data_IF_076294861405
#
_entry.id   IF_076294861405
#
_cell.length_a   1.000
_cell.length_b   1.000
_cell.length_c   1.000
_cell.angle_alpha   90.00
_cell.angle_beta   90.00
_cell.angle_gamma   90.00
#
_symmetry.space_group_name_H-M   'P 1'
#
loop_
_entity.id
_entity.type
_entity.pdbx_description
1 polymer ?
#
# COMPACT_ATOMS: atom_id res chain seq x y z
N UNK A 1 -23.54 -24.13 20.70
CA UNK A 1 -22.39 -23.97 20.16
C UNK A 1 -22.24 -23.54 18.82
N UNK A 2 -21.79 -22.68 18.25
CA UNK A 2 -22.03 -22.22 17.10
C UNK A 2 -20.52 -22.31 16.67
N UNK A 3 -20.00 -23.24 15.50
CA UNK A 3 -19.05 -22.96 14.91
C UNK A 3 -18.43 -22.99 13.82
N UNK A 4 -17.52 -22.21 13.81
CA UNK A 4 -16.42 -21.88 12.41
C UNK A 4 -17.09 -20.37 12.25
N UNK A 5 -16.33 -19.26 12.37
CA UNK A 5 -15.97 -18.39 11.64
C UNK A 5 -14.69 -18.25 11.33
N UNK A 6 -14.30 -19.73 10.60
CA UNK A 6 -13.29 -19.86 10.74
C UNK A 6 -12.60 -19.48 9.39
N UNK A 7 -11.69 -18.85 9.24
CA UNK A 7 -10.38 -18.03 8.80
C UNK A 7 -10.36 -18.62 7.20
N UNK A 8 -11.49 -16.81 6.72
CA UNK A 8 -11.30 -16.38 5.06
C UNK A 8 -9.65 -16.26 5.46
N UNK A 9 -8.54 -17.35 5.48
CA UNK A 9 -7.34 -16.61 5.36
C UNK A 9 -7.30 -16.17 4.23
N UNK A 10 -6.24 -15.07 4.03
CA UNK A 10 -6.70 -14.70 2.50
C UNK A 10 -6.01 -15.14 1.91
N UNK A 11 -6.66 -15.78 0.84
CA UNK A 11 -6.26 -16.78 -0.12
C UNK A 11 -5.19 -16.36 -0.91
N UNK A 12 -5.66 -15.16 -1.63
CA UNK A 12 -4.49 -13.23 -2.13
C UNK A 12 -3.65 -13.48 -1.51
N UNK A 13 -3.23 -13.45 -0.48
CA UNK A 13 -1.68 -13.55 0.30
C UNK A 13 -0.80 -14.73 0.10
N UNK A 14 -1.44 -15.89 0.01
CA UNK A 14 -1.21 -17.15 -0.62
C UNK A 14 -0.40 -17.03 -1.84
N UNK A 15 -1.19 -16.63 -2.65
CA UNK A 15 -1.35 -16.74 -4.26
C UNK A 15 -0.23 -15.93 -4.21
N UNK A 16 -0.01 -14.47 -3.86
CA UNK A 16 0.95 -13.36 -3.79
C UNK A 16 2.35 -14.01 -3.38
N UNK A 17 2.40 -14.55 -2.58
CA UNK A 17 3.68 -15.24 -1.74
C UNK A 17 3.53 -16.65 -2.81
N UNK A 18 3.31 -17.26 -3.40
CA UNK A 18 3.57 -18.74 -4.32
C UNK A 18 3.95 -17.60 -5.54
N UNK A 19 3.51 -16.74 -5.92
CA UNK A 19 4.32 -15.93 -7.07
C UNK A 19 5.66 -15.25 -7.18
N UNK A 20 5.59 -15.01 -5.95
CA UNK A 20 6.89 -14.28 -5.63
C UNK A 20 7.74 -15.49 -5.73
N UNK A 21 7.67 -17.00 -4.82
CA UNK A 21 8.64 -17.40 -4.86
C UNK A 21 8.97 -18.34 -5.92
N UNK A 22 8.08 -17.77 -6.76
CA UNK A 22 8.29 -18.56 -8.73
C UNK A 22 9.54 -17.32 -9.09
N UNK A 23 9.17 -15.73 -8.86
CA UNK A 23 9.90 -15.17 -9.41
C UNK A 23 11.10 -15.52 -9.08
N UNK A 24 11.49 -15.52 -7.61
CA UNK A 24 12.94 -15.73 -6.89
C UNK A 24 13.37 -17.14 -7.44
N UNK A 25 12.72 -18.27 -7.64
CA UNK A 25 13.58 -19.35 -8.05
C UNK A 25 14.14 -18.98 -9.78
N UNK A 26 13.02 -18.73 -10.55
CA UNK A 26 13.21 -18.13 -11.71
C UNK A 26 15.02 -17.19 -11.78
N UNK A 27 14.54 -16.58 -11.15
CA UNK A 27 15.60 -15.15 -10.85
C UNK A 27 17.34 -15.84 -10.37
N UNK A 28 16.93 -17.19 -9.53
CA UNK A 28 17.87 -17.96 -8.98
C UNK A 28 18.75 -18.63 -9.94
N UNK A 29 17.63 -19.47 -11.36
CA UNK A 29 18.44 -19.95 -11.70
C UNK A 29 18.67 -19.70 -13.30
N UNK A 30 18.35 -18.39 -13.54
CA UNK A 30 18.66 -17.34 -14.79
C UNK A 30 19.05 -16.11 -14.40
N UNK A 31 19.95 -15.93 -14.87
CA UNK A 31 20.97 -14.58 -14.30
C UNK A 31 19.85 -12.96 -14.59
N UNK A 32 18.20 -13.28 -15.00
CA UNK A 32 17.33 -12.18 -15.48
C UNK A 32 16.83 -11.73 -13.95
N UNK A 33 17.56 -10.15 -13.56
CA UNK A 33 16.57 -9.92 -12.66
C UNK A 33 15.49 -9.38 -12.63
N UNK A 34 14.60 -10.30 -12.53
CA UNK A 34 13.29 -10.21 -12.34
C UNK A 34 12.64 -9.66 -11.28
N UNK A 35 13.04 -9.72 -10.54
CA UNK A 35 12.80 -8.45 -8.69
C UNK A 35 12.86 -7.52 -8.84
N UNK A 36 14.22 -7.28 -9.16
CA UNK A 36 14.40 -6.01 -9.71
C UNK A 36 13.38 -4.71 -10.28
N UNK A 37 13.32 -5.58 -11.66
CA UNK A 37 12.33 -5.05 -12.49
C UNK A 37 10.59 -4.98 -12.14
N UNK A 38 10.51 -5.99 -11.12
CA UNK A 38 8.68 -5.81 -10.64
C UNK A 38 9.04 -4.72 -9.68
N UNK A 39 10.34 -4.39 -8.41
CA UNK A 39 10.02 -3.56 -7.35
C UNK A 39 10.54 -2.28 -8.04
N UNK A 40 10.35 -1.50 -9.58
CA UNK A 40 10.72 -0.71 -9.98
C UNK A 40 9.37 -0.53 -10.52
N UNK A 41 8.61 -0.67 -10.49
CA UNK A 41 6.53 -0.33 -10.44
C UNK A 41 6.24 0.34 -9.05
N UNK A 42 6.97 0.40 -8.02
CA UNK A 42 5.85 1.09 -6.81
C UNK A 42 5.72 2.41 -7.24
N UNK A 43 6.40 3.25 -8.03
CA UNK A 43 5.56 4.62 -7.98
C UNK A 43 4.37 4.48 -8.42
N UNK A 44 3.72 3.41 -9.36
CA UNK A 44 2.73 3.42 -9.91
C UNK A 44 1.55 2.90 -8.77
N UNK A 45 1.58 2.31 -7.79
CA UNK A 45 0.97 2.14 -6.73
C UNK A 45 1.06 3.40 -5.77
N UNK A 46 1.62 4.14 -6.06
CA UNK A 46 1.63 5.27 -5.01
C UNK A 46 0.26 6.60 -5.73
N UNK A 47 0.52 6.24 -6.97
CA UNK A 47 -0.37 6.58 -8.33
C UNK A 47 -2.18 6.33 -8.27
N UNK A 48 -2.17 5.00 -8.33
CA UNK A 48 -3.41 4.47 -7.49
C UNK A 48 -4.19 4.11 -6.19
N UNK A 49 -3.15 4.26 -5.60
CA UNK A 49 -3.89 4.60 -4.08
C UNK A 49 -3.91 5.67 -3.98
N UNK A 50 -3.21 6.88 -4.35
CA UNK A 50 -3.84 8.55 -4.31
C UNK A 50 -5.08 8.87 -5.02
N UNK A 51 -5.35 8.01 -6.70
CA UNK A 51 -6.36 8.42 -6.98
C UNK A 51 -7.59 7.59 -6.26
N UNK A 52 -7.48 6.17 -5.58
CA UNK A 52 -8.36 5.64 -4.61
C UNK A 52 -8.52 6.66 -3.69
N UNK A 53 -7.58 7.39 -3.04
CA UNK A 53 -8.28 8.24 -1.58
C UNK A 53 -9.09 9.38 -1.85
N UNK A 54 -8.81 9.99 -3.25
CA UNK A 54 -9.76 10.93 -3.71
C UNK A 54 -10.93 10.31 -3.61
N UNK A 55 -11.32 9.16 -4.78
CA UNK A 55 -12.17 8.88 -4.48
C UNK A 55 -13.12 8.08 -3.76
N UNK A 56 -12.48 7.42 -2.62
CA UNK A 56 -13.66 7.92 -1.31
C UNK A 56 -13.37 8.94 -0.27
N UNK A 57 -13.46 10.17 -1.32
CA UNK A 57 -13.50 11.33 0.05
C UNK A 57 -12.96 11.27 0.96
N UNK A 58 -12.01 10.80 1.73
CA UNK A 58 -11.45 10.28 3.15
C UNK A 58 -10.50 11.37 3.20
N UNK A 59 -9.54 12.05 2.22
CA UNK A 59 -9.22 13.00 2.20
C UNK A 59 -7.92 13.29 0.77
N UNK A 60 -8.97 14.35 0.47
CA UNK A 60 -8.64 15.31 -0.90
C UNK A 60 -7.45 15.66 -0.96
N UNK A 61 -6.70 16.41 0.41
CA UNK A 61 -5.47 16.63 0.86
C UNK A 61 -4.28 15.80 0.36
N UNK A 62 -4.65 14.67 1.67
CA UNK A 62 -3.59 13.43 1.22
C UNK A 62 -3.51 13.04 -0.08
N UNK A 63 -4.76 12.55 -0.79
CA UNK A 63 -4.75 12.18 -2.07
C UNK A 63 -3.88 12.72 -3.68
N UNK A 64 -4.40 14.01 -3.18
CA UNK A 64 -3.09 15.19 -4.17
C UNK A 64 -1.57 15.05 -3.64
N UNK A 65 -1.57 15.21 -2.45
CA UNK A 65 -0.05 15.05 -1.93
C UNK A 65 0.50 13.23 -2.73
N UNK A 66 -0.19 12.17 -2.27
CA UNK A 66 0.22 10.87 -3.14
C UNK A 66 0.20 11.04 -4.51
N UNK A 67 -0.60 11.40 -5.03
CA UNK A 67 -1.33 11.83 -6.70
C UNK A 67 0.43 13.02 -7.33
N UNK A 68 0.93 14.25 -6.44
CA UNK A 68 1.44 14.86 -7.07
C UNK A 68 3.12 14.15 -6.67
N UNK A 69 3.50 13.60 -5.74
CA UNK A 69 4.65 12.62 -5.89
C UNK A 69 4.55 11.24 -6.60
N UNK A 70 3.77 10.43 -7.28
CA UNK A 70 3.73 9.55 -7.81
C UNK A 70 3.52 10.09 -9.25
N UNK A 71 3.59 11.35 -9.69
CA UNK A 71 3.77 12.05 -10.67
C UNK A 71 4.70 12.70 -11.00
N UNK A 72 5.41 13.02 -10.29
CA UNK A 72 6.90 13.72 -9.83
C UNK A 72 7.86 12.39 -10.49
N UNK A 73 7.31 11.46 -9.97
CA UNK A 73 8.34 9.91 -10.22
C UNK A 73 8.18 10.01 -11.63
N UNK A 74 6.55 9.80 -12.30
CA UNK A 74 6.94 9.40 -13.40
C UNK A 74 6.81 10.63 -14.59
N UNK A 75 7.23 11.85 -14.38
CA UNK A 75 7.54 13.27 -15.08
C UNK A 75 9.05 12.87 -14.76
N UNK A 76 9.96 12.34 -13.93
CA UNK A 76 11.53 11.91 -13.54
C UNK A 76 11.92 10.63 -14.78
N UNK A 77 10.84 9.63 -15.28
CA UNK A 77 10.93 8.89 -15.83
C UNK A 77 10.79 9.04 -17.23
N UNK A 78 10.18 10.34 -17.62
CA UNK A 78 9.62 11.07 -18.75
C UNK A 78 10.81 11.67 -19.49
N UNK A 79 11.53 12.55 -18.76
CA UNK A 79 12.91 13.35 -19.04
C UNK A 79 13.79 12.76 -19.30
N UNK A 80 13.71 11.49 -19.06
CA UNK A 80 15.27 10.94 -19.49
C UNK A 80 17.16 11.58 -18.29
N UNK A 81 16.37 12.51 -16.87
CA UNK A 81 17.15 12.07 -16.56
C UNK A 81 17.51 10.82 -16.23
N UNK A 82 19.41 10.76 -16.20
CA UNK A 82 19.66 9.31 -15.91
C UNK A 82 19.38 9.22 -14.32
N UNK A 83 18.28 8.72 -14.11
CA UNK A 83 17.59 8.14 -13.04
C UNK A 83 18.83 7.57 -12.00
N UNK A 84 19.56 8.28 -11.04
CA UNK A 84 20.39 7.65 -10.46
C UNK A 84 19.71 6.42 -9.43
N UNK A 85 20.24 5.21 -9.24
CA UNK A 85 19.65 4.52 -8.63
C UNK A 85 18.89 4.75 -7.10
N UNK A 86 19.53 5.92 -6.59
CA UNK A 86 19.30 6.54 -5.54
C UNK A 86 17.30 6.83 -5.27
N UNK A 87 16.99 7.02 -6.90
CA UNK A 87 15.25 7.05 -6.58
C UNK A 87 14.69 5.71 -6.17
N UNK A 88 15.25 4.42 -6.45
CA UNK A 88 14.49 3.27 -5.77
C UNK A 88 14.51 3.15 -4.41
N UNK A 89 15.96 3.82 -3.26
CA UNK A 89 15.74 4.41 -2.12
C UNK A 89 14.81 4.65 -1.16
N UNK A 90 13.41 5.56 -1.98
CA UNK A 90 12.72 6.13 -1.34
C UNK A 90 11.28 5.18 -1.38
N UNK A 91 11.07 3.83 -1.54
CA UNK A 91 10.21 3.01 -1.62
C UNK A 91 9.83 2.81 0.02
N UNK A 92 10.24 3.12 1.07
CA UNK A 92 10.33 2.66 2.21
C UNK A 92 9.30 3.67 2.75
N UNK A 93 9.70 4.74 2.41
CA UNK A 93 8.26 5.96 2.84
C UNK A 93 7.54 5.26 2.35
N UNK A 94 6.36 4.32 1.97
CA UNK A 94 5.19 3.94 1.66
C UNK A 94 5.10 2.82 2.74
N UNK A 95 5.61 2.60 3.13
CA UNK A 95 5.62 1.38 4.52
C UNK A 95 5.60 1.97 5.62
N UNK A 96 6.11 3.36 5.91
CA UNK A 96 5.69 4.53 6.82
C UNK A 96 4.55 5.01 6.62
N UNK A 97 4.15 5.23 5.42
CA UNK A 97 3.26 6.28 5.32
C UNK A 97 1.73 4.87 5.54
N UNK A 98 2.13 3.70 5.14
CA UNK A 98 1.02 2.37 5.45
C UNK A 98 0.70 2.55 7.19
N UNK A 99 2.23 2.88 7.83
CA UNK A 99 1.84 2.37 9.15
C UNK A 99 1.37 3.51 9.96
N UNK A 100 1.77 5.11 9.57
CA UNK A 100 0.92 6.10 10.17
C UNK A 100 -0.61 6.35 9.76
N UNK A 101 -0.79 5.81 8.85
CA UNK A 101 -2.69 5.38 8.42
C UNK A 101 -3.26 4.47 9.25
N UNK A 102 -2.17 3.38 9.23
CA UNK A 102 -2.88 2.49 10.18
C UNK A 102 -2.87 2.54 11.85
N UNK A 103 -2.15 3.61 12.43
CA UNK A 103 -2.06 4.02 13.82
C UNK A 103 -2.95 5.38 13.72
N UNK A 104 -3.25 6.10 12.65
CA UNK A 104 -3.97 6.71 13.14
C UNK A 104 -5.75 6.96 12.53
N UNK A 105 -5.81 5.63 11.78
CA UNK A 105 -7.02 4.39 12.34
C UNK A 105 -7.31 3.90 13.27
N UNK A 106 -5.96 3.44 14.02
CA UNK A 106 -6.49 2.93 15.49
C UNK A 106 -6.94 3.42 16.44
N UNK A 107 -5.89 5.34 16.39
CA UNK A 107 -6.61 5.98 17.57
C UNK A 107 -7.91 6.53 17.32
N UNK A 108 -8.34 6.49 16.05
CA UNK A 108 -9.82 7.52 15.54
C UNK A 108 -10.86 6.58 15.86
N UNK A 109 -10.81 4.85 15.43
CA UNK A 109 -11.74 3.65 16.10
C UNK A 109 -12.27 4.00 17.33
N UNK A 110 -11.29 3.81 18.47
CA UNK A 110 -11.39 3.61 19.84
C UNK A 110 -12.62 4.86 20.31
N UNK A 111 -11.90 6.14 19.55
CA UNK A 111 -13.18 7.19 20.42
C UNK A 111 -14.76 6.93 19.73
N UNK A 112 -14.87 6.30 18.20
CA UNK A 112 -16.20 6.05 17.75
C UNK A 112 -16.81 4.52 18.29
N UNK A 113 -16.26 4.10 18.77
CA UNK A 113 -16.88 2.45 19.90
C UNK A 113 -17.47 3.12 20.99
N UNK A 114 -16.54 3.85 21.55
CA UNK A 114 -16.71 4.48 23.17
C UNK A 114 -18.28 5.66 22.77
N UNK A 115 -18.29 6.29 22.24
CA UNK A 115 -19.66 7.15 21.76
C UNK A 115 -20.74 6.34 21.22
N UNK A 116 -20.40 5.07 20.83
CA UNK A 116 -21.87 4.14 20.46
C UNK A 116 -22.44 3.76 21.66
N UNK A 117 -21.74 3.25 22.65
CA UNK A 117 -21.77 3.17 23.92
C UNK A 117 -22.56 3.87 24.47
N UNK A 118 -22.30 4.86 24.74
CA UNK A 118 -22.78 5.85 25.78
C UNK A 118 -24.14 6.53 25.33
N UNK A 119 -24.45 5.89 24.37
CA UNK A 119 -25.64 6.48 23.66
C UNK A 119 -26.84 5.25 23.51
N UNK A 120 -26.42 4.16 23.60
CA UNK A 120 -27.37 2.61 24.04
C UNK A 120 -27.65 2.73 25.41
N UNK A 121 -26.88 2.78 26.54
CA UNK A 121 -27.15 3.15 27.44
C UNK A 121 -28.07 4.54 27.98
N UNK A 122 -28.41 5.35 27.57
CA UNK A 122 -29.12 6.35 27.90
C UNK A 122 -30.33 6.20 26.95
N UNK A 123 -31.22 5.04 26.21
CA UNK A 123 -31.91 4.97 25.79
C UNK A 123 -32.71 3.67 26.33
#
# INVERSE_FOLDING_TARGET
MSASEEGKGNWIFGLILLVIGIIFIVENFTDIEIWGKVWKLWPTILFIWGIKEIWQNKSIFFGIILISIGAIFFTQYFFDFVVSENIWKFWPILIIALGVDQVVKSFGGAKSKAKRKIKEEEI
#
